data_IF_595888275659
#
_entry.id   IF_595888275659
#
_cell.length_a   1.000
_cell.length_b   1.000
_cell.length_c   1.000
_cell.angle_alpha   90.00
_cell.angle_beta   90.00
_cell.angle_gamma   90.00
#
_symmetry.space_group_name_H-M   'P 1'
#
loop_
_entity.id
_entity.type
_entity.pdbx_description
1 polymer ?
#
# COMPACT_ATOMS: atom_id res chain seq x y z
N UNK A 1 1.67 -17.21 8.32
CA UNK A 1 1.22 -17.11 7.22
C UNK A 1 3.15 -15.95 6.84
N UNK A 2 3.59 -16.54 5.93
CA UNK A 2 4.86 -15.80 5.50
C UNK A 2 4.41 -15.19 4.45
N UNK A 3 4.38 -13.75 4.44
CA UNK A 3 4.21 -13.22 3.12
C UNK A 3 5.03 -12.06 3.17
N UNK A 4 6.01 -11.83 1.99
CA UNK A 4 6.21 -10.01 1.95
C UNK A 4 5.67 -9.08 1.52
N UNK A 5 5.54 -8.06 2.43
CA UNK A 5 4.86 -6.71 2.14
C UNK A 5 6.11 -5.85 1.36
N UNK A 6 5.74 -5.43 0.05
CA UNK A 6 6.57 -4.43 -0.11
C UNK A 6 5.55 -3.10 -0.79
N UNK A 7 6.29 -2.10 -0.36
CA UNK A 7 5.69 -0.83 -0.35
C UNK A 7 6.62 0.25 -1.58
N UNK A 8 5.94 1.15 -2.50
CA UNK A 8 6.74 1.34 -3.62
C UNK A 8 5.98 2.81 -4.01
N UNK A 9 6.62 3.68 -3.56
CA UNK A 9 5.88 5.15 -3.62
C UNK A 9 6.76 5.74 -5.07
N UNK A 10 5.68 6.20 -5.26
CA UNK A 10 5.98 6.97 -6.54
C UNK A 10 5.86 8.67 -5.88
N UNK A 11 5.50 8.90 -7.18
CA UNK A 11 5.34 10.74 -6.89
C UNK A 11 3.88 11.31 -6.65
N UNK A 12 3.19 10.54 -7.14
CA UNK A 12 1.51 10.36 -7.20
C UNK A 12 1.00 9.43 -6.28
N UNK A 13 1.61 8.12 -6.58
CA UNK A 13 0.68 7.02 -6.03
C UNK A 13 1.97 6.19 -5.43
N UNK A 14 1.42 5.82 -4.40
CA UNK A 14 1.97 4.30 -3.95
C UNK A 14 1.01 3.13 -4.36
N UNK A 15 2.03 1.88 -4.68
CA UNK A 15 1.79 0.42 -4.81
C UNK A 15 2.05 -0.28 -3.61
N UNK A 16 1.35 -1.09 -3.26
CA UNK A 16 1.50 -1.90 -1.99
C UNK A 16 1.15 -3.43 -2.52
N UNK A 17 2.19 -4.26 -1.95
CA UNK A 17 2.12 -5.57 -3.07
C UNK A 17 2.35 -6.24 -1.74
N UNK A 18 1.58 -7.54 -1.79
CA UNK A 18 1.21 -8.48 -0.86
C UNK A 18 1.31 -9.84 -1.46
N UNK A 19 2.81 -10.85 -1.27
CA UNK A 19 3.17 -11.60 -1.49
C UNK A 19 3.19 -12.76 -0.99
N UNK A 20 2.99 -14.14 -1.02
CA UNK A 20 2.72 -15.69 0.19
C UNK A 20 4.07 -15.76 -0.72
N UNK A 21 4.39 -15.92 0.67
CA UNK A 21 6.22 -17.28 0.73
C UNK A 21 5.63 -18.79 0.23
N UNK A 22 5.51 -18.69 -0.35
CA UNK A 22 5.38 -20.32 -0.93
C UNK A 22 6.48 -20.90 -0.35
N UNK A 23 6.47 -21.64 1.09
CA UNK A 23 7.46 -22.75 1.50
C UNK A 23 7.63 -23.68 0.51
N UNK A 24 8.68 -23.51 -0.33
CA UNK A 24 9.12 -24.41 -1.17
C UNK A 24 9.27 -26.02 -1.30
N UNK A 25 8.74 -26.85 -0.01
CA UNK A 25 8.44 -27.66 0.06
C UNK A 25 7.38 -28.80 0.12
N UNK A 26 6.27 -28.41 0.10
CA UNK A 26 4.93 -29.11 0.35
C UNK A 26 4.37 -29.98 -0.85
N UNK A 27 5.08 -31.31 -0.82
CA UNK A 27 5.02 -32.24 -2.10
C UNK A 27 3.25 -32.52 -1.81
N UNK A 28 2.58 -32.31 -1.16
CA UNK A 28 1.05 -32.85 -1.13
C UNK A 28 0.41 -30.98 -0.95
N UNK A 29 -0.35 -31.11 -2.49
CA UNK A 29 -1.58 -30.51 -2.55
C UNK A 29 -1.97 -29.43 -1.63
N UNK A 30 -1.99 -28.31 -2.67
CA UNK A 30 -3.02 -27.14 -3.21
C UNK A 30 -3.02 -26.18 -1.68
N UNK A 31 -2.17 -26.08 -0.98
CA UNK A 31 -2.57 -24.70 -0.20
C UNK A 31 -3.32 -23.30 -1.00
N UNK A 32 -4.06 -23.20 -0.87
CA UNK A 32 -5.45 -21.75 -1.62
C UNK A 32 -4.28 -20.69 -1.45
N UNK A 33 -3.36 -20.45 -1.08
CA UNK A 33 -2.94 -19.30 -0.81
C UNK A 33 -1.14 -19.06 -1.49
N UNK A 34 -0.91 -20.32 -2.21
CA UNK A 34 0.17 -20.71 -3.29
C UNK A 34 0.54 -19.56 -4.44
N UNK A 35 -0.95 -18.41 -4.29
CA UNK A 35 -0.90 -17.36 -5.59
C UNK A 35 -1.43 -16.50 -5.12
N UNK A 36 -1.64 -15.98 -3.75
CA UNK A 36 -2.00 -14.65 -3.23
C UNK A 36 -0.76 -13.77 -3.50
N UNK A 37 -0.99 -12.91 -4.24
CA UNK A 37 -0.20 -11.46 -4.90
C UNK A 37 -1.31 -10.85 -5.03
N UNK A 38 -1.45 -9.64 -4.01
CA UNK A 38 -1.94 -8.53 -4.31
C UNK A 38 -0.77 -7.34 -4.50
N UNK A 39 -1.58 -6.71 -5.77
CA UNK A 39 -0.82 -5.04 -6.26
C UNK A 39 -1.79 -4.21 -6.65
N UNK A 40 -2.01 -3.69 -5.74
CA UNK A 40 -2.82 -2.45 -5.15
C UNK A 40 -2.12 -0.96 -5.15
N UNK A 41 -2.84 -0.04 -6.13
CA UNK A 41 -2.48 1.11 -6.68
C UNK A 41 -3.67 1.96 -5.88
N UNK A 42 -2.85 3.06 -4.94
CA UNK A 42 -3.57 4.11 -4.02
C UNK A 42 -2.86 5.36 -4.63
N UNK A 43 -3.77 6.16 -4.68
CA UNK A 43 -3.55 7.38 -5.18
C UNK A 43 -3.64 9.08 -3.96
N UNK A 44 -2.46 9.36 -3.65
CA UNK A 44 -2.06 10.41 -2.44
C UNK A 44 -1.76 11.76 -3.12
N UNK A 45 -2.33 12.45 -3.95
CA UNK A 45 -2.08 13.61 -4.19
C UNK A 45 -2.72 14.94 -3.36
N UNK A 46 -4.08 14.49 -3.19
CA UNK A 46 -4.86 14.95 -2.29
C UNK A 46 -5.18 14.86 -0.72
N UNK A 47 -5.45 15.83 -0.20
CA UNK A 47 -5.64 15.27 1.47
C UNK A 47 -6.89 14.11 1.81
N UNK A 48 -7.61 14.46 1.16
CA UNK A 48 -9.17 13.97 0.92
C UNK A 48 -8.96 12.62 0.35
N UNK A 49 -7.66 12.48 -1.03
CA UNK A 49 -7.52 11.15 -1.66
C UNK A 49 -7.58 10.19 -0.78
N UNK A 50 -6.57 10.40 0.10
CA UNK A 50 -5.90 8.78 0.69
C UNK A 50 -7.50 8.92 1.92
N UNK A 51 -7.84 9.63 2.00
CA UNK A 51 -8.88 8.98 3.45
C UNK A 51 -9.89 8.20 2.59
N UNK A 52 -10.03 8.74 1.85
CA UNK A 52 -11.29 8.48 1.01
C UNK A 52 -10.59 6.75 0.28
N UNK A 53 -9.15 6.61 -0.19
CA UNK A 53 -8.77 5.40 -0.80
C UNK A 53 -9.14 4.31 1.01
N UNK A 54 -8.50 4.81 1.72
CA UNK A 54 -9.04 4.08 3.13
C UNK A 54 -10.08 3.85 3.40
N UNK A 55 -11.17 4.34 3.22
CA UNK A 55 -12.73 4.09 3.13
C UNK A 55 -12.79 2.90 2.21
N UNK A 56 -12.71 3.50 0.94
CA UNK A 56 -12.65 2.49 -0.30
C UNK A 56 -12.16 1.18 -0.20
N UNK A 57 -10.97 1.19 0.15
CA UNK A 57 -10.39 -0.22 0.73
C UNK A 57 -10.55 -1.00 2.00
N UNK A 58 -11.27 -0.29 3.41
CA UNK A 58 -12.01 -1.03 3.68
C UNK A 58 -13.38 -1.82 3.66
N UNK A 59 -14.15 -0.62 2.49
CA UNK A 59 -15.17 -1.17 1.73
C UNK A 59 -15.22 -2.76 1.14
N UNK A 60 -13.77 -2.49 -0.10
CA UNK A 60 -13.11 -3.82 -0.42
C UNK A 60 -12.98 -5.02 0.17
N UNK A 61 -12.37 -4.73 1.62
CA UNK A 61 -12.05 -5.82 2.40
C UNK A 61 -10.78 -6.85 2.48
N UNK A 62 -9.80 -5.15 1.59
CA UNK A 62 -8.72 -5.55 1.26
C UNK A 62 -7.66 -6.29 2.56
N UNK A 63 -6.51 -7.23 2.59
CA UNK A 63 -6.70 -7.87 3.40
C UNK A 63 -5.34 -6.67 4.37
N UNK A 64 -5.26 -7.35 6.09
CA UNK A 64 -5.33 -5.99 6.97
C UNK A 64 -3.43 -5.20 6.46
N UNK A 65 -2.83 -5.87 6.49
CA UNK A 65 -1.15 -5.56 5.99
C UNK A 65 -1.32 -4.45 5.02
N UNK A 66 -2.03 -4.32 4.30
CA UNK A 66 -2.32 -3.36 2.82
C UNK A 66 -3.15 -2.23 3.79
N UNK A 67 -3.86 -2.63 3.73
CA UNK A 67 -5.00 -1.28 5.02
C UNK A 67 -4.31 -0.81 6.13
N UNK A 68 -3.18 -1.42 6.67
CA UNK A 68 -2.24 -0.53 7.52
C UNK A 68 -1.31 0.21 6.95
N UNK A 69 -0.74 0.22 5.82
CA UNK A 69 -0.04 0.97 5.47
C UNK A 69 -0.67 1.93 4.98
N UNK A 70 -1.70 2.32 3.94
CA UNK A 70 -2.63 3.23 3.83
C UNK A 70 -2.87 3.87 4.92
N UNK A 71 -3.10 3.49 6.43
CA UNK A 71 -3.89 3.90 7.93
C UNK A 71 -2.71 4.98 7.93
N UNK A 72 -1.47 4.20 7.76
CA UNK A 72 -0.17 5.16 8.07
C UNK A 72 0.28 6.13 7.10
N UNK A 73 -0.38 5.78 5.75
CA UNK A 73 0.44 6.97 5.05
C UNK A 73 -1.10 8.41 5.23
N UNK A 74 -2.54 7.71 5.52
CA UNK A 74 -3.61 8.87 5.76
C UNK A 74 -3.25 9.84 7.54
N UNK A 75 -2.58 9.37 8.47
CA UNK A 75 -3.21 9.56 9.39
C UNK A 75 -1.81 10.34 9.73
N UNK A 76 -1.53 11.31 9.89
CA UNK A 76 -0.97 12.71 10.37
C UNK A 76 -0.78 12.80 12.08
N UNK A 77 -0.72 11.73 12.49
CA UNK A 77 -0.67 11.75 14.34
C UNK A 77 0.35 10.96 14.78
N UNK A 78 1.03 11.20 15.99
CA UNK A 78 2.19 10.66 16.66
C UNK A 78 3.78 11.14 15.84
N UNK A 79 3.39 12.41 15.28
CA UNK A 79 5.04 12.86 14.77
C UNK A 79 4.87 11.92 13.25
N UNK A 80 4.24 11.07 12.84
CA UNK A 80 4.22 10.36 11.89
C UNK A 80 3.45 11.31 10.17
N UNK A 81 4.28 11.99 9.78
CA UNK A 81 3.75 13.15 8.72
C UNK A 81 4.30 12.53 7.29
N UNK A 82 4.36 11.20 7.03
CA UNK A 82 4.78 10.82 6.26
C UNK A 82 3.97 10.89 5.04
N UNK A 83 2.41 10.93 4.96
CA UNK A 83 1.75 10.76 4.23
C UNK A 83 1.84 13.08 3.60
N UNK A 84 1.75 13.66 4.63
CA UNK A 84 2.26 14.98 4.08
C UNK A 84 3.21 15.11 3.15
N UNK A 85 4.40 14.54 4.22
CA UNK A 85 5.61 14.81 3.93
C UNK A 85 5.94 14.33 1.80
N UNK A 86 4.96 13.38 1.75
CA UNK A 86 5.63 12.52 0.33
C UNK A 86 4.77 12.99 -0.53
N UNK A 87 3.54 13.44 0.14
CA UNK A 87 3.05 14.34 -0.99
C UNK A 87 3.45 16.09 -1.72
N UNK A 88 3.68 16.64 -0.61
CA UNK A 88 4.65 17.78 -0.99
C UNK A 88 6.12 17.29 -1.84
N UNK A 89 6.61 16.53 -1.76
CA UNK A 89 8.05 16.43 -2.22
C UNK A 89 7.64 15.50 -4.19
N UNK A 90 6.33 14.95 -4.14
CA UNK A 90 5.85 14.33 -5.22
C UNK A 90 5.97 14.89 -6.06
N UNK A 91 4.29 16.34 -5.55
CA UNK A 91 4.01 17.44 -5.88
C UNK A 91 5.38 18.54 -6.80
N UNK A 92 5.86 18.93 -5.94
CA UNK A 92 7.34 19.78 -6.21
C UNK A 92 8.31 18.73 -7.65
N UNK A 93 8.76 17.66 -7.19
CA UNK A 93 9.08 16.82 -7.88
C UNK A 93 8.41 16.90 -9.40
N UNK A 94 7.44 16.57 -9.40
CA UNK A 94 6.13 16.55 -10.56
C UNK A 94 6.92 17.62 -11.76
N UNK A 95 6.55 18.93 -10.86
CA UNK A 95 6.47 20.29 -11.37
C UNK A 95 7.72 20.51 -12.31
N UNK A 96 9.02 19.55 -11.08
CA UNK A 96 10.29 20.19 -11.93
C UNK A 96 10.32 19.55 -12.91
N UNK A 97 9.72 18.47 -13.13
CA UNK A 97 9.94 17.33 -14.37
C UNK A 97 8.98 17.82 -15.73
N UNK A 98 8.45 18.58 -15.06
CA UNK A 98 7.61 19.63 -16.34
C UNK A 98 8.46 20.02 -17.10
#
# INVERSE_FOLDING_TARGET
MDAVLGVRMGLNHVNVTLTAVSATNDRYGSSPLAGLEYNERFEFLNVFSMERELENSLRKGLPYPILKVIEYLSVDRAGFVWGRQYRLSGYYTLCMLW
#
